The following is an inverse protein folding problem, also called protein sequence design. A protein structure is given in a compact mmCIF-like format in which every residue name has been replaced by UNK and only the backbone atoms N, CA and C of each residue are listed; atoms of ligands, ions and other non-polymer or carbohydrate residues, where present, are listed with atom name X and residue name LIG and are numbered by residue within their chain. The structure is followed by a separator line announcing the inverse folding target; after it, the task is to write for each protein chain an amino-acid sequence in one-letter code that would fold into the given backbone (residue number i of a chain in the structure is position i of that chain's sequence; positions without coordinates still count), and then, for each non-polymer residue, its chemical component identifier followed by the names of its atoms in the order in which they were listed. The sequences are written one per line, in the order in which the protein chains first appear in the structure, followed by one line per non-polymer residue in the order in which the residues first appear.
data_IF_761233023988
#
_entry.id   IF_761233023988
#
_cell.length_a   1.000
_cell.length_b   1.000
_cell.length_c   1.000
_cell.angle_alpha   90.00
_cell.angle_beta   90.00
_cell.angle_gamma   90.00
#
_symmetry.space_group_name_H-M   'P 1'
#
loop_
_entity.id
_entity.type
_entity.pdbx_description
1 polymer ?
#
# COMPACT_ATOMS: atom_id res chain seq x y z
N UNK A 1 14.79 7.77 -0.80
CA UNK A 1 14.91 7.64 -2.98
C UNK A 1 15.97 7.80 -3.14
N UNK A 2 16.67 8.98 -3.33
CA UNK A 2 18.02 9.28 -4.20
C UNK A 2 18.59 7.80 -4.10
N UNK A 3 18.93 7.29 -2.66
CA UNK A 3 19.57 6.04 -3.00
C UNK A 3 18.84 4.83 -3.41
N UNK A 4 17.73 4.59 -4.42
CA UNK A 4 17.39 3.91 -4.70
C UNK A 4 17.34 3.96 -6.29
N UNK A 5 17.69 5.51 -6.66
CA UNK A 5 17.93 5.73 -7.72
C UNK A 5 19.34 5.54 -8.07
N UNK A 6 20.18 5.35 -7.43
CA UNK A 6 21.63 5.13 -7.36
C UNK A 6 21.68 3.71 -7.33
N UNK A 7 21.18 2.54 -6.95
CA UNK A 7 20.88 1.60 -7.07
C UNK A 7 20.60 1.23 -8.36
N UNK A 8 19.49 1.63 -8.90
CA UNK A 8 19.74 1.19 -10.37
C UNK A 8 20.60 1.63 -11.38
N UNK A 9 21.47 2.87 -11.00
CA UNK A 9 22.58 3.17 -12.03
C UNK A 9 23.32 2.72 -12.11
N UNK A 10 23.38 1.96 -10.79
CA UNK A 10 24.85 0.83 -10.27
C UNK A 10 24.55 -0.48 -10.85
N UNK A 11 23.24 -0.75 -10.75
CA UNK A 11 23.05 -1.74 -11.61
C UNK A 11 22.63 -2.08 -13.08
N UNK A 12 22.45 -0.49 -13.42
CA UNK A 12 22.16 -0.74 -15.03
C UNK A 12 24.40 -0.75 -15.26
N UNK A 13 24.82 0.20 -14.78
CA UNK A 13 25.90 -0.20 -14.90
C UNK A 13 26.82 -1.43 -15.16
N UNK A 14 26.78 -2.15 -13.98
CA UNK A 14 27.06 -3.59 -13.82
C UNK A 14 27.12 -4.47 -14.89
N UNK A 15 25.46 -4.51 -15.05
CA UNK A 15 24.68 -5.25 -16.64
C UNK A 15 25.79 -4.66 -17.69
N UNK A 16 25.99 -3.34 -17.98
CA UNK A 16 26.87 -3.62 -19.10
C UNK A 16 28.63 -3.51 -19.02
N UNK A 17 28.88 -3.74 -17.94
CA UNK A 17 30.43 -3.95 -17.73
C UNK A 17 30.29 -5.70 -17.95
N UNK A 18 29.58 -6.04 -16.82
CA UNK A 18 29.99 -7.66 -16.77
C UNK A 18 29.24 -8.58 -17.59
N UNK A 19 28.13 -8.12 -18.11
CA UNK A 19 27.25 -8.70 -19.46
C UNK A 19 25.91 -9.82 -18.46
N UNK A 20 25.46 -9.09 -16.97
CA UNK A 20 24.75 -8.97 -16.63
C UNK A 20 23.09 -8.74 -16.62
N UNK A 21 22.38 -9.49 -16.28
CA UNK A 21 20.78 -9.54 -16.79
C UNK A 21 20.04 -9.29 -14.90
N UNK A 22 19.59 -7.86 -15.28
CA UNK A 22 18.86 -7.39 -14.39
C UNK A 22 16.86 -6.78 -14.64
N UNK A 23 16.18 -6.95 -13.99
CA UNK A 23 14.98 -6.31 -13.84
C UNK A 23 15.04 -5.51 -12.72
N UNK A 24 14.38 -4.20 -12.84
CA UNK A 24 14.15 -3.50 -11.65
C UNK A 24 12.72 -2.83 -11.50
N UNK A 25 12.08 -3.74 -10.35
CA UNK A 25 10.95 -3.83 -10.45
C UNK A 25 10.32 -2.34 -9.16
N UNK A 26 10.23 -1.28 -10.63
CA UNK A 26 9.23 -0.07 -9.18
C UNK A 26 8.10 -0.39 -8.21
N UNK A 27 8.29 -0.86 -7.66
CA UNK A 27 7.12 -1.51 -6.50
C UNK A 27 6.17 -0.48 -6.66
N UNK A 28 4.77 -0.40 -6.48
CA UNK A 28 3.64 0.29 -5.97
C UNK A 28 3.39 -0.18 -4.90
N UNK A 29 2.58 0.19 -3.80
CA UNK A 29 2.15 -0.08 -2.65
C UNK A 29 1.39 -1.62 -2.58
N UNK A 30 2.03 -2.42 -1.79
CA UNK A 30 1.99 -3.70 -1.96
C UNK A 30 0.70 -3.78 -0.21
N UNK A 31 -0.42 -4.82 -0.93
CA UNK A 31 -1.58 -5.31 0.10
C UNK A 31 -1.64 -6.53 0.09
N UNK A 32 -2.23 -6.87 1.11
CA UNK A 32 -2.82 -8.47 1.08
C UNK A 32 -1.82 -8.97 2.25
N UNK A 33 -2.42 -9.99 3.04
CA UNK A 33 -1.98 -10.67 4.04
C UNK A 33 -1.66 -12.54 4.31
N UNK A 34 -2.24 -12.77 3.09
CA UNK A 34 -2.60 -14.40 2.83
C UNK A 34 -1.77 -14.60 1.43
N UNK A 35 -0.82 -15.59 1.66
CA UNK A 35 -0.31 -16.44 0.76
C UNK A 35 -0.64 -17.81 0.84
N UNK A 36 -0.35 -19.11 0.10
CA UNK A 36 -0.36 -20.03 0.22
C UNK A 36 0.54 -20.58 1.67
N UNK A 37 1.40 -20.25 1.28
CA UNK A 37 2.53 -20.89 2.65
C UNK A 37 2.08 -19.82 4.01
N UNK A 38 1.61 -18.95 3.77
CA UNK A 38 1.08 -18.26 5.79
C UNK A 38 0.04 -19.12 5.69
N UNK A 39 -0.79 -19.54 4.88
CA UNK A 39 -2.34 -20.16 5.35
C UNK A 39 -1.64 -21.65 5.94
N UNK A 40 -0.72 -22.39 5.54
CA UNK A 40 0.08 -23.37 6.29
C UNK A 40 0.23 -23.53 7.31
N UNK A 41 0.62 -22.27 8.47
CA UNK A 41 1.44 -21.80 9.19
C UNK A 41 1.64 -20.46 9.92
N UNK A 42 0.94 -21.02 10.93
CA UNK A 42 1.08 -19.02 11.72
C UNK A 42 2.59 -18.74 11.72
N UNK A 43 3.41 -19.16 11.92
CA UNK A 43 4.82 -18.61 11.86
C UNK A 43 5.34 -18.17 10.93
N UNK A 44 4.65 -18.49 9.48
CA UNK A 44 5.22 -17.84 8.21
C UNK A 44 4.27 -16.25 7.64
N UNK A 45 2.85 -16.21 8.89
CA UNK A 45 2.71 -14.86 8.75
C UNK A 45 3.45 -13.94 8.17
N UNK A 46 3.44 -13.09 7.53
CA UNK A 46 4.41 -11.74 7.18
C UNK A 46 4.17 -10.65 8.27
N UNK A 47 4.83 -10.31 8.87
CA UNK A 47 4.81 -8.69 9.74
C UNK A 47 3.94 -7.79 9.13
N UNK A 48 2.74 -7.31 9.93
CA UNK A 48 1.87 -6.65 9.69
C UNK A 48 1.83 -5.21 9.69
N UNK A 49 2.39 -3.73 9.19
CA UNK A 49 3.01 -2.54 9.64
C UNK A 49 1.98 -1.93 9.41
N UNK A 50 1.58 -1.02 10.23
CA UNK A 50 0.53 0.29 10.32
C UNK A 50 0.94 1.07 11.10
N UNK A 51 2.14 1.33 11.48
CA UNK A 51 2.62 2.67 12.39
C UNK A 51 3.09 3.64 10.94
N UNK A 52 3.79 4.89 11.99
CA UNK A 52 4.15 6.27 10.95
C UNK A 52 4.91 5.80 10.04
N UNK A 53 6.17 4.92 10.38
CA UNK A 53 7.38 4.62 9.54
C UNK A 53 7.22 3.93 8.10
N UNK A 54 6.54 2.62 8.42
CA UNK A 54 6.26 1.32 7.45
C UNK A 54 5.02 1.09 7.34
N UNK A 55 4.09 1.95 8.12
CA UNK A 55 2.63 1.49 7.91
C UNK A 55 2.28 1.99 6.40
N UNK A 56 1.11 1.16 5.72
CA UNK A 56 1.00 1.61 4.61
C UNK A 56 -0.68 2.72 4.87
N UNK A 57 -1.33 2.95 4.11
CA UNK A 57 -2.63 3.68 4.65
C UNK A 57 -3.73 2.62 4.90
N UNK A 58 -3.85 1.67 3.76
CA UNK A 58 -4.69 0.75 3.77
C UNK A 58 -4.42 -0.14 5.19
N UNK A 59 -3.18 -0.57 5.46
CA UNK A 59 -3.05 -1.28 6.86
C UNK A 59 -3.64 -0.20 7.93
N UNK A 60 -3.13 0.97 8.05
CA UNK A 60 -3.53 1.65 9.53
C UNK A 60 -4.84 1.59 9.16
N UNK A 61 -5.57 1.95 8.39
CA UNK A 61 -7.13 2.07 8.03
C UNK A 61 -7.85 0.84 9.22
N UNK A 62 -7.04 -0.60 8.36
CA UNK A 62 -7.93 -1.77 9.15
C UNK A 62 -7.53 -1.93 10.41
N UNK A 63 -6.26 -1.41 10.75
CA UNK A 63 -5.99 -1.50 12.78
C UNK A 63 -6.33 -0.54 13.49
N UNK A 64 -7.32 0.96 12.43
CA UNK A 64 -7.71 2.31 13.18
C UNK A 64 -9.65 1.68 13.40
N UNK A 65 -9.85 1.06 11.96
CA UNK A 65 -11.57 0.26 12.57
C UNK A 65 -11.36 -0.95 13.42
N UNK A 66 -10.76 -1.68 13.54
CA UNK A 66 -10.90 -2.85 14.57
C UNK A 66 -10.69 -1.71 16.34
N UNK A 67 -9.51 -1.07 16.58
CA UNK A 67 -9.36 -0.24 17.19
C UNK A 67 -10.22 0.69 18.23
N UNK A 68 -11.19 1.05 16.69
CA UNK A 68 -12.57 1.86 16.98
C UNK A 68 -12.05 3.29 17.12
N UNK A 69 -11.18 3.33 15.78
CA UNK A 69 -10.25 4.95 16.06
C UNK A 69 -10.56 5.56 14.66
N UNK A 70 -11.26 6.81 14.28
CA UNK A 70 -11.46 7.37 12.99
C UNK A 70 -10.50 7.17 12.11
N UNK A 71 -10.52 6.69 10.70
CA UNK A 71 -9.98 6.69 9.79
C UNK A 71 -9.51 8.01 9.69
N UNK A 72 -7.92 7.99 9.89
CA UNK A 72 -7.23 9.36 9.68
C UNK A 72 -6.64 9.39 8.09
N UNK A 73 -7.59 10.28 7.64
CA UNK A 73 -7.24 10.84 6.14
C UNK A 73 -6.22 12.21 6.49
N UNK A 74 -5.00 12.25 5.80
CA UNK A 74 -4.59 13.98 5.65
C UNK A 74 -4.73 14.67 4.89
N UNK A 75 -5.48 16.26 5.26
CA UNK A 75 -5.93 16.91 3.93
C UNK A 75 -7.53 16.68 3.31
N UNK A 76 -7.50 16.81 2.11
CA UNK A 76 -8.65 15.62 1.55
C UNK A 76 -8.78 14.51 1.07
N UNK A 77 -7.55 13.85 0.98
CA UNK A 77 -7.18 12.47 0.78
C UNK A 77 -7.18 12.06 -0.55
N UNK A 78 -6.80 13.40 -1.86
CA UNK A 78 -6.83 13.03 -3.21
C UNK A 78 -5.18 12.44 -3.45
N UNK A 79 -4.49 12.32 -2.72
CA UNK A 79 -3.10 11.81 -3.22
C UNK A 79 -3.40 10.35 -3.57
N UNK A 80 -2.88 9.72 -4.71
CA UNK A 80 -3.39 8.76 -5.43
C UNK A 80 -2.04 7.74 -5.37
N UNK A 81 -2.02 6.91 -5.39
CA UNK A 81 -0.86 5.80 -5.42
C UNK A 81 -1.30 4.76 -6.17
N UNK A 82 -0.17 3.78 -6.77
CA UNK A 82 0.16 3.00 -7.11
C UNK A 82 -0.07 1.63 -6.29
N UNK A 83 -0.99 0.21 -6.50
CA UNK A 83 -1.30 -0.81 -5.36
C UNK A 83 -1.21 -2.29 -6.17
N UNK A 84 -0.71 -3.18 -5.53
CA UNK A 84 -1.01 -4.75 -5.91
C UNK A 84 -0.93 -5.20 -4.72
N UNK A 85 -1.51 -6.64 -5.08
CA UNK A 85 -1.78 -7.80 -4.07
C UNK A 85 -0.47 -8.28 -4.18
N UNK A 86 -0.16 -8.82 -2.77
CA UNK A 86 0.96 -9.87 -2.13
C UNK A 86 1.39 -10.65 -3.15
N UNK A 87 0.36 -11.56 -3.83
CA UNK A 87 0.07 -12.02 -4.91
C UNK A 87 0.81 -11.91 -6.19
N UNK A 88 0.37 -10.71 -6.91
CA UNK A 88 0.66 -10.23 -7.91
C UNK A 88 1.93 -9.41 -7.69
N UNK A 89 2.57 -8.69 -6.34
CA UNK A 89 4.08 -9.36 -6.35
C UNK A 89 4.85 -10.21 -6.34
N UNK A 90 4.39 -11.24 -5.84
CA UNK A 90 5.09 -12.74 -6.47
C UNK A 90 4.88 -13.26 -7.61
N UNK A 91 4.22 -13.37 -7.92
CA UNK A 91 3.84 -13.50 -9.74
C UNK A 91 5.19 -12.68 -10.25
N UNK A 92 4.94 -11.65 -10.02
CA UNK A 92 6.45 -10.34 -10.94
C UNK A 92 7.49 -11.02 -10.95
N UNK A 93 7.93 -10.96 -9.53
CA UNK A 93 9.48 -11.52 -9.26
C UNK A 93 9.32 -12.95 -9.98
N UNK A 94 8.64 -13.73 -9.98
CA UNK A 94 8.47 -15.23 -10.66
C UNK A 94 8.56 -14.83 -12.68
N UNK A 95 7.22 -14.08 -13.05
CA UNK A 95 7.73 -14.26 -14.43
C UNK A 95 8.83 -13.38 -15.02
N UNK A 96 9.52 -12.00 -14.14
CA UNK A 96 10.73 -11.30 -14.92
C UNK A 96 11.84 -12.47 -14.04
N UNK A 97 11.74 -13.17 -13.73
CA UNK A 97 12.92 -14.44 -13.33
C UNK A 97 13.33 -15.30 -14.61
N UNK A 98 11.93 -16.02 -14.90
CA UNK A 98 11.42 -16.82 -16.00
C UNK A 98 11.69 -15.85 -17.35
N UNK A 99 11.70 -14.52 -17.40
CA UNK A 99 12.01 -14.05 -18.81
C UNK A 99 13.24 -12.90 -18.05
N UNK A 100 14.09 -13.54 -18.07
CA UNK A 100 15.20 -12.50 -18.22
C UNK A 100 15.65 -11.83 -19.51
N UNK A 101 15.96 -10.59 -19.37
CA UNK A 101 16.51 -9.43 -20.34
C UNK A 101 17.34 -10.06 -21.49
N UNK A 102 18.11 -9.48 -22.27
CA UNK A 102 19.33 -9.75 -23.22
C UNK A 102 20.82 -9.83 -22.03
N UNK A 103 22.01 -10.63 -22.39
CA UNK A 103 22.87 -10.49 -21.99
C UNK A 103 23.25 -8.56 -21.62
N UNK A 104 23.71 -8.30 -20.80
CA UNK A 104 24.06 -7.03 -20.67
C UNK A 104 23.09 -5.66 -20.55
N UNK A 105 21.82 -6.02 -20.57
CA UNK A 105 20.73 -5.00 -20.39
C UNK A 105 20.27 -5.12 -19.08
N UNK A 106 20.07 -3.95 -18.50
CA UNK A 106 18.87 -3.66 -17.45
C UNK A 106 17.52 -3.59 -18.08
N UNK A 107 16.41 -3.62 -17.64
CA UNK A 107 14.81 -3.25 -17.92
C UNK A 107 14.35 -2.83 -16.46
N UNK A 108 13.57 -1.87 -16.58
CA UNK A 108 12.72 -1.12 -15.18
C UNK A 108 11.12 -1.33 -15.79
N UNK A 109 10.56 -2.10 -15.04
CA UNK A 109 8.84 -2.20 -14.83
C UNK A 109 8.57 -1.65 -13.78
N UNK A 110 7.28 -0.55 -13.59
CA UNK A 110 6.25 -0.16 -12.52
C UNK A 110 5.42 -1.31 -12.77
N UNK A 111 5.79 -1.64 -11.11
CA UNK A 111 5.19 -2.71 -10.55
C UNK A 111 3.68 -2.55 -9.38
N UNK A 112 2.90 -2.77 -10.34
CA UNK A 112 1.38 -2.13 -9.90
C UNK A 112 0.06 -2.38 -10.94
N UNK A 113 -1.23 -2.63 -10.17
CA UNK A 113 -1.88 -2.56 -11.19
C UNK A 113 -3.28 -2.39 -11.16
N UNK A 114 -3.35 -1.46 -9.95
CA UNK A 114 -4.49 -0.70 -9.49
C UNK A 114 -4.03 0.80 -9.52
N UNK A 115 -4.66 1.50 -9.30
CA UNK A 115 -4.85 3.45 -8.28
C UNK A 115 -5.59 3.67 -7.73
N UNK A 116 -5.30 4.04 -6.23
CA UNK A 116 -6.28 4.49 -5.48
C UNK A 116 -6.35 5.76 -4.92
N UNK A 117 -6.82 6.89 -4.62
CA UNK A 117 -6.45 7.82 -3.69
C UNK A 117 -6.68 7.48 -2.00
N UNK A 118 -6.69 8.40 -0.75
CA UNK A 118 -6.19 7.59 0.29
C UNK A 118 -7.93 7.92 1.14
N UNK A 119 -8.75 8.92 0.50
CA UNK A 119 -10.08 8.75 0.40
C UNK A 119 -10.83 7.40 -0.05
N UNK A 120 -10.64 7.04 -1.38
CA UNK A 120 -11.04 5.58 -2.17
C UNK A 120 -10.69 4.54 -0.75
N UNK A 121 -9.37 4.35 -0.61
CA UNK A 121 -8.92 3.13 0.58
C UNK A 121 -9.61 2.95 1.44
N UNK A 122 -10.02 4.51 2.32
CA UNK A 122 -11.09 4.85 3.47
C UNK A 122 -12.17 4.50 3.20
N UNK A 123 -12.68 4.93 1.96
CA UNK A 123 -14.06 4.18 1.56
C UNK A 123 -14.64 2.65 1.82
N UNK A 124 -13.25 1.88 1.12
CA UNK A 124 -13.54 0.44 1.18
C UNK A 124 -13.46 0.05 2.38
N UNK A 125 -12.57 0.42 3.49
CA UNK A 125 -11.79 0.07 4.48
C UNK A 125 -13.37 0.34 4.94
N UNK A 126 -13.77 1.28 5.36
CA UNK A 126 -15.34 1.50 5.99
C UNK A 126 -16.61 0.82 5.62
N UNK A 127 -16.59 0.15 4.06
CA UNK A 127 -17.55 -0.25 3.79
C UNK A 127 -17.36 -1.85 4.80
N UNK A 128 -16.46 -2.52 4.00
CA UNK A 128 -15.89 -3.81 4.49
C UNK A 128 -15.77 -4.03 6.20
N UNK A 129 -15.84 -2.67 7.30
CA UNK A 129 -15.69 -2.61 8.19
C UNK A 129 -17.30 -2.82 8.48
N UNK A 130 -17.88 -1.91 7.97
CA UNK A 130 -19.42 -2.79 8.30
C UNK A 130 -20.34 -3.82 8.05
N UNK A 131 -19.55 -4.41 7.28
CA UNK A 131 -19.78 -5.98 6.67
C UNK A 131 -19.19 -6.90 8.23
N UNK A 132 -18.33 -6.89 8.77
CA UNK A 132 -17.67 -7.69 9.91
C UNK A 132 -18.74 -6.62 11.42
N UNK A 133 -19.34 -5.88 11.03
CA UNK A 133 -19.83 -5.29 12.27
C UNK A 133 -19.38 -4.55 12.79
N UNK A 134 -18.41 -3.72 12.43
CA UNK A 134 -17.97 -2.39 13.12
C UNK A 134 -18.04 -1.26 12.18
N UNK A 135 -17.94 -0.34 13.35
CA UNK A 135 -18.47 1.28 13.07
C UNK A 135 -17.02 1.96 12.50
N UNK A 136 -16.61 2.33 11.24
CA UNK A 136 -15.46 3.18 11.16
C UNK A 136 -15.41 4.59 10.34
N UNK A 137 -15.91 5.27 11.48
CA UNK A 137 -15.75 6.58 10.48
C UNK A 137 -14.85 7.43 10.59
N UNK A 138 -14.70 8.20 9.46
CA UNK A 138 -13.75 8.83 8.69
C UNK A 138 -13.19 10.32 9.02
N UNK A 139 -12.31 10.70 9.38
CA UNK A 139 -11.18 12.03 10.08
C UNK A 139 -10.62 12.61 9.55
N UNK A 140 -10.89 13.93 8.76
CA UNK A 140 -9.82 14.77 7.91
C UNK A 140 -8.66 15.63 9.38
N UNK A 141 -7.87 15.54 8.94
CA UNK A 141 -6.51 15.98 9.63
C UNK A 141 -5.64 17.10 8.64
N UNK A 142 -5.15 17.92 9.28
CA UNK A 142 -3.99 18.79 8.57
C UNK A 142 -2.87 17.59 8.15
N UNK A 143 -2.49 17.68 7.00
CA UNK A 143 -1.38 17.27 6.14
C UNK A 143 -0.07 17.94 7.20
N UNK A 144 0.43 17.13 7.54
CA UNK A 144 1.85 17.41 8.05
C UNK A 144 3.04 17.44 6.81
N UNK A 145 3.09 17.03 6.16
CA UNK A 145 3.84 17.26 5.07
C UNK A 145 3.29 18.33 4.05
N UNK A 146 4.55 18.82 3.96
CA UNK A 146 4.76 19.97 2.20
C UNK A 146 4.65 19.31 1.05
N UNK A 147 3.31 18.84 0.73
CA UNK A 147 3.10 18.26 -0.59
C UNK A 147 1.79 19.08 -1.26
N UNK A 148 1.80 18.87 -2.73
CA UNK A 148 0.72 19.03 -3.10
C UNK A 148 -0.65 17.78 -2.91
N UNK A 149 -1.37 18.17 -2.63
CA UNK A 149 -3.04 17.38 -2.58
C UNK A 149 -3.36 16.89 -3.92
N UNK A 150 -3.34 17.46 -4.79
CA UNK A 150 -3.52 16.37 -6.29
C UNK A 150 -2.20 16.85 -6.77
N UNK A 151 -1.84 15.49 -7.47
CA UNK A 151 -0.92 15.07 -8.40
C UNK A 151 -1.32 14.17 -9.41
N UNK A 152 -1.25 14.34 -10.32
CA UNK A 152 -1.29 13.19 -11.77
C UNK A 152 -0.53 11.77 -11.47
N UNK A 153 -1.06 11.04 -11.45
CA UNK A 153 -0.14 9.78 -11.22
C UNK A 153 -0.58 8.93 -11.91
N UNK A 154 -0.30 8.61 -13.31
CA UNK A 154 -0.30 7.96 -14.36
C UNK A 154 1.03 6.92 -15.06
N UNK A 155 1.98 6.31 -14.17
CA UNK A 155 2.97 5.68 -15.03
C UNK A 155 2.53 4.79 -15.63
N UNK A 156 2.89 4.02 -16.93
CA UNK A 156 3.08 3.25 -18.09
C UNK A 156 3.18 2.41 -16.99
N UNK A 157 2.29 0.96 -16.84
CA UNK A 157 2.32 0.02 -16.05
C UNK A 157 2.12 -1.64 -16.86
N UNK A 158 1.95 -1.60 -18.28
CA UNK A 158 1.63 -2.64 -19.53
C UNK A 158 2.55 -3.87 -19.29
N UNK A 159 3.78 -3.20 -19.11
CA UNK A 159 4.51 -4.47 -19.49
C UNK A 159 4.07 -5.79 -18.93
N UNK A 160 4.32 -6.12 -17.89
CA UNK A 160 3.74 -7.54 -16.97
C UNK A 160 2.73 -7.42 -17.09
N UNK A 161 1.69 -7.40 -17.94
CA UNK A 161 0.87 -7.85 -18.51
C UNK A 161 0.75 -9.24 -19.42
N UNK A 162 2.27 -7.86 -20.55
CA UNK A 162 3.05 -8.68 -21.70
C UNK A 162 3.48 -9.85 -21.17
N UNK A 163 3.79 -10.26 -19.85
CA UNK A 163 4.79 -11.20 -19.64
C UNK A 163 3.70 -12.29 -18.96
N UNK A 164 2.49 -11.98 -18.87
CA UNK A 164 1.50 -13.01 -18.38
C UNK A 164 0.86 -12.69 -16.94
N UNK A 165 1.16 -11.25 -16.56
CA UNK A 165 0.80 -11.16 -14.69
C UNK A 165 -1.20 -11.35 -14.91
N UNK A 166 -1.12 -12.00 -14.21
CA UNK A 166 -2.69 -12.25 -13.66
C UNK A 166 -3.19 -11.22 -12.27
N UNK A 167 -3.60 -10.06 -12.42
CA UNK A 167 -4.04 -9.34 -11.38
C UNK A 167 -5.20 -9.93 -10.24
N UNK A 168 -5.03 -9.77 -8.86
CA UNK A 168 -6.05 -9.85 -8.15
C UNK A 168 -6.05 -8.30 -7.86
N UNK A 169 -7.40 -8.19 -8.17
CA UNK A 169 -7.86 -6.30 -7.63
C UNK A 169 -8.47 -6.21 -5.90
N UNK A 170 -8.28 -5.28 -5.65
CA UNK A 170 -9.01 -4.83 -4.22
C UNK A 170 -10.26 -5.23 -4.37
N UNK A 171 -10.87 -5.81 -4.04
CA UNK A 171 -12.44 -5.44 -3.48
C UNK A 171 -12.17 -6.07 -2.28
N UNK A 172 -14.06 -5.89 -1.54
CA UNK A 172 -14.29 -5.55 -0.26
C UNK A 172 -14.34 -6.94 0.70
N UNK A 173 -14.33 -8.31 -0.56
CA UNK A 173 -13.65 -9.35 0.65
C UNK A 173 -12.16 -9.44 1.14
N UNK A 174 -11.51 -8.67 0.03
CA UNK A 174 -10.04 -8.96 0.63
C UNK A 174 -9.65 -7.93 1.82
N UNK A 175 -10.57 -7.07 1.53
CA UNK A 175 -10.24 -5.95 2.93
C UNK A 175 -10.96 -6.64 4.38
N UNK A 176 -12.17 -7.26 4.41
CA UNK A 176 -12.66 -7.69 5.30
C UNK A 176 -11.68 -9.13 5.72
N UNK A 177 -11.30 -9.80 4.86
CA UNK A 177 -10.17 -11.15 5.22
C UNK A 177 -9.30 -10.56 6.44
N UNK A 178 -8.58 -9.27 5.80
CA UNK A 178 -7.42 -8.11 6.40
C UNK A 178 -7.69 -8.05 7.72
N UNK A 179 -9.38 -7.22 7.73
CA UNK A 179 -9.85 -6.96 9.09
C UNK A 179 -10.12 -8.07 9.97
N UNK A 180 -10.23 -9.11 9.66
CA UNK A 180 -10.70 -10.21 10.68
C UNK A 180 -9.25 -11.01 10.83
N UNK A 181 -8.33 -10.86 10.21
CA UNK A 181 -7.22 -11.50 10.56
C UNK A 181 -6.92 -10.19 12.12
N UNK A 182 -7.08 -9.04 11.49
CA UNK A 182 -6.49 -8.05 12.32
C UNK A 182 -7.22 -8.21 13.68
N UNK A 183 -8.60 -8.65 13.58
CA UNK A 183 -9.28 -9.24 15.14
C UNK A 183 -8.64 -9.99 15.81
N UNK A 184 -7.83 -10.82 14.75
CA UNK A 184 -7.64 -12.20 15.89
C UNK A 184 -6.74 -12.05 16.73
N UNK A 185 -5.99 -10.85 16.26
CA UNK A 185 -4.52 -10.08 17.34
C UNK A 185 -4.74 -8.85 17.24
N UNK A 186 -6.58 -8.58 17.79
CA UNK A 186 -6.43 -7.01 18.54
C UNK A 186 -5.84 -7.09 19.66
N UNK A 187 -5.66 -7.72 20.45
CA UNK A 187 -4.68 -7.85 21.94
C UNK A 187 -3.30 -6.83 21.28
N UNK A 188 -3.24 -7.32 20.47
CA UNK A 188 -1.41 -6.86 20.14
C UNK A 188 -1.06 -5.35 19.42
N UNK A 189 -2.60 -4.67 19.25
CA UNK A 189 -2.60 -3.59 18.56
C UNK A 189 -2.04 -2.70 19.54
N UNK A 190 -0.94 -1.67 19.04
CA UNK A 190 -0.08 -0.78 19.84
C UNK A 190 -0.35 0.98 19.21
N UNK A 191 -1.80 0.98 20.21
CA UNK A 191 -2.70 2.51 20.00
C UNK A 191 -1.59 3.46 19.40
N UNK A 192 -0.94 3.97 20.50
CA UNK A 192 0.03 5.23 20.74
C UNK A 192 1.17 5.16 18.81
N UNK A 193 0.93 3.96 18.39
CA UNK A 193 1.88 3.91 17.02
C UNK A 193 1.00 3.98 15.55
N UNK A 194 -0.30 4.53 15.64
CA UNK A 194 -1.31 4.12 14.73
C UNK A 194 -1.11 5.51 14.05
N UNK A 195 -1.34 6.66 14.93
CA UNK A 195 -1.45 8.12 14.50
C UNK A 195 -0.27 8.57 14.25
N UNK A 196 0.18 9.17 13.36
CA UNK A 196 1.95 9.53 13.12
C UNK A 196 2.14 10.63 14.02
N UNK A 197 3.83 10.89 14.80
CA UNK A 197 3.65 12.06 15.33
C UNK A 197 4.56 12.68 14.94
N UNK A 198 5.34 12.32 13.75
CA UNK A 198 6.32 13.28 12.88
C UNK A 198 5.83 14.73 12.29
N UNK A 199 5.79 15.85 12.81
CA UNK A 199 5.33 17.00 12.01
C UNK A 199 6.90 17.57 11.39
N UNK A 200 6.51 17.71 9.94
CA UNK A 200 7.29 18.27 9.33
C UNK A 200 7.52 19.65 9.20
N UNK A 201 6.61 20.78 9.29
CA UNK A 201 6.70 21.44 9.60
C UNK A 201 6.72 22.18 10.65
N UNK A 202 7.48 23.22 11.19
CA UNK A 202 7.71 24.05 12.62
C UNK A 202 6.44 24.60 12.78
N UNK A 203 5.84 24.41 14.43
CA UNK A 203 4.35 24.62 14.60
C UNK A 203 4.03 23.87 14.81
N UNK A 204 3.40 22.84 14.26
CA UNK A 204 2.60 21.46 14.36
C UNK A 204 1.53 21.73 15.47
N UNK A 205 0.23 21.98 15.70
CA UNK A 205 -0.22 21.75 16.38
C UNK A 205 -1.51 21.04 16.50
N UNK A 206 -1.79 20.11 17.47
CA UNK A 206 -2.07 18.59 17.78
C UNK A 206 -3.77 19.07 16.54
N UNK A 207 -3.53 19.59 15.58
CA UNK A 207 -5.00 19.91 15.60
C UNK A 207 -5.88 18.98 14.37
N UNK A 208 -7.03 18.82 15.14
CA UNK A 208 -8.08 17.41 14.40
C UNK A 208 -8.73 18.34 13.69
N UNK A 209 -9.26 18.67 12.70
CA UNK A 209 -9.94 19.50 11.69
C UNK A 209 -11.58 18.63 11.37
N UNK A 210 -11.80 17.88 11.15
CA UNK A 210 -13.18 17.57 10.84
C UNK A 210 -13.46 16.28 11.17
N UNK A 211 -14.32 15.52 11.40
CA UNK A 211 -14.98 14.21 11.62
C UNK A 211 -16.23 14.39 10.20
N UNK A 212 -15.95 14.02 8.87
CA UNK A 212 -16.99 14.10 7.35
C UNK A 212 -17.37 12.61 7.77
N UNK A 213 -18.73 12.92 7.74
CA UNK A 213 -19.79 11.34 7.47
C UNK A 213 -20.09 11.82 5.61
N UNK A 214 -19.53 10.58 5.09
CA UNK A 214 -20.01 10.24 4.15
C UNK A 214 -20.71 9.37 3.85
N UNK A 215 -22.09 9.50 2.66
CA UNK A 215 -23.41 9.59 2.94
C UNK A 215 -22.51 7.72 1.68
N UNK A 216 -23.51 6.83 1.64
CA UNK A 216 -23.29 5.80 1.23
C UNK A 216 -24.08 6.02 -0.01
N UNK A 217 -23.25 6.68 -0.93
CA UNK A 217 -23.65 6.51 -2.69
C UNK A 217 -23.92 5.31 -2.76
N UNK A 218 -24.68 4.03 -2.79
CA UNK A 218 -24.64 2.91 -3.44
C UNK A 218 -23.74 2.47 -4.35
N UNK A 219 -22.83 2.51 -4.71
CA UNK A 219 -22.05 1.53 -5.70
C UNK A 219 -22.31 0.04 -5.78
#
# INVERSE_FOLDING_TARGET
HLTKVHDSNNIMFACKIWGLRATDLNQGVVYGVETEESNLDDRLLTRFDYDESFGTALNRFCVQAVAGIPLTLYGKGQQTRGYLNILDTLQCVELTALHPPQPGRMRVFNQWVEHFSVLDLALHVRTAARQVGLDAKIAHYINPRVEAEEHYYNPDHNELYGLGLKPHLLDDTLVEQVIERILQYQDRIIQHSIIPRIYWQRGGTEDYVEIVEYEDNGR
#
